data_IF_591662677666
#
_entry.id   IF_591662677666
#
_cell.length_a   1.000
_cell.length_b   1.000
_cell.length_c   1.000
_cell.angle_alpha   90.00
_cell.angle_beta   90.00
_cell.angle_gamma   90.00
#
_symmetry.space_group_name_H-M   'P 1'
#
loop_
_entity.id
_entity.type
_entity.pdbx_description
1 polymer ?
#
# COMPACT_ATOMS: atom_id res chain seq x y z
N UNK A 1 34.83 -55.10 3.74
CA UNK A 1 33.50 -54.50 3.22
C UNK A 1 32.83 -53.53 4.09
N UNK A 2 33.31 -52.01 4.25
CA UNK A 2 33.04 -51.07 5.13
C UNK A 2 32.05 -49.90 4.47
N UNK A 3 30.83 -50.67 4.62
CA UNK A 3 29.80 -49.59 4.48
C UNK A 3 29.87 -47.96 5.33
N UNK A 4 30.14 -47.22 4.71
CA UNK A 4 30.18 -45.52 5.24
C UNK A 4 28.79 -45.04 5.47
N UNK A 5 28.13 -45.08 6.78
CA UNK A 5 26.62 -44.58 7.06
C UNK A 5 26.96 -42.90 6.82
N UNK A 6 26.51 -42.28 5.70
CA UNK A 6 26.26 -41.13 5.51
C UNK A 6 25.07 -40.57 6.44
N UNK A 7 25.21 -39.57 7.81
CA UNK A 7 24.59 -39.07 8.52
C UNK A 7 24.83 -37.70 7.86
N UNK A 8 22.93 -37.83 6.86
CA UNK A 8 22.42 -36.30 6.60
C UNK A 8 21.49 -35.57 7.58
N UNK A 9 22.91 -34.41 8.06
CA UNK A 9 22.13 -33.91 9.29
C UNK A 9 21.13 -33.09 8.45
N UNK A 10 19.88 -33.14 8.89
CA UNK A 10 18.79 -32.79 8.86
C UNK A 10 18.89 -31.11 10.13
N UNK A 11 19.63 -29.93 9.49
CA UNK A 11 19.86 -28.95 10.18
C UNK A 11 18.10 -28.34 9.74
N UNK A 12 17.27 -28.71 10.75
CA UNK A 12 16.27 -27.94 10.97
C UNK A 12 16.47 -26.21 11.55
N UNK A 13 16.71 -25.49 10.92
CA UNK A 13 16.93 -24.05 10.95
C UNK A 13 15.49 -23.24 11.32
N UNK A 14 15.08 -23.69 12.90
CA UNK A 14 14.18 -22.75 13.22
C UNK A 14 14.94 -21.41 13.35
N UNK A 15 14.69 -20.67 12.22
CA UNK A 15 14.77 -19.72 11.60
C UNK A 15 13.61 -18.58 13.03
N UNK A 16 14.05 -18.21 14.41
CA UNK A 16 13.10 -17.27 14.53
C UNK A 16 12.67 -16.17 14.19
N UNK A 17 11.69 -15.90 13.19
CA UNK A 17 11.43 -14.12 12.38
C UNK A 17 11.45 -13.62 13.53
N UNK A 18 12.37 -12.08 14.14
CA UNK A 18 12.04 -11.30 14.92
C UNK A 18 10.67 -10.63 14.94
N UNK A 19 10.21 -10.26 14.98
CA UNK A 19 8.66 -9.71 15.31
C UNK A 19 7.87 -9.13 14.52
N UNK A 20 7.59 -9.78 13.85
CA UNK A 20 6.56 -8.93 12.52
C UNK A 20 5.29 -8.83 13.48
N UNK A 21 4.70 -7.77 12.98
CA UNK A 21 3.47 -7.17 13.32
C UNK A 21 2.30 -7.99 13.68
N UNK A 22 1.87 -7.83 14.73
CA UNK A 22 0.47 -9.45 14.89
C UNK A 22 -0.08 -8.08 14.39
N UNK A 23 -0.74 -8.74 13.29
CA UNK A 23 -2.15 -8.32 12.64
C UNK A 23 -2.63 -9.45 11.78
N UNK A 24 -3.50 -10.18 12.64
CA UNK A 24 -4.55 -11.19 11.61
C UNK A 24 -5.81 -10.24 11.11
N UNK A 25 -5.95 -9.80 9.96
CA UNK A 25 -6.69 -9.13 9.58
C UNK A 25 -7.82 -9.82 10.04
N UNK A 26 -9.44 -9.06 10.45
CA UNK A 26 -10.42 -9.79 11.16
C UNK A 26 -11.57 -10.17 9.64
N UNK A 27 -10.87 -10.38 8.76
CA UNK A 27 -11.62 -9.95 7.55
C UNK A 27 -12.09 -11.67 6.80
N UNK A 28 -12.90 -12.08 6.53
CA UNK A 28 -13.11 -13.31 6.32
C UNK A 28 -13.47 -13.58 4.90
N UNK A 29 -13.25 -14.29 3.65
CA UNK A 29 -11.95 -14.81 3.75
C UNK A 29 -10.51 -13.38 3.32
N UNK A 30 -9.41 -14.51 3.94
CA UNK A 30 -8.70 -13.68 3.94
C UNK A 30 -7.52 -14.71 4.00
N UNK A 31 -6.30 -14.44 3.46
CA UNK A 31 -4.47 -15.05 2.98
C UNK A 31 -3.61 -14.08 3.46
N UNK A 32 -3.07 -14.02 4.85
CA UNK A 32 -1.99 -13.14 5.00
C UNK A 32 -0.51 -13.92 4.47
N UNK A 33 0.41 -13.24 4.36
CA UNK A 33 1.57 -13.43 4.32
C UNK A 33 2.99 -13.46 5.43
N UNK A 34 2.53 -14.46 6.13
CA UNK A 34 3.29 -14.36 7.73
C UNK A 34 4.46 -13.95 7.36
N UNK A 35 5.52 -14.27 6.53
CA UNK A 35 7.30 -14.33 6.22
C UNK A 35 7.41 -15.22 5.08
N UNK A 36 8.64 -15.28 4.43
CA UNK A 36 10.09 -15.83 3.74
C UNK A 36 10.26 -16.29 4.38
N UNK A 37 10.25 -17.77 4.20
CA UNK A 37 11.75 -18.63 4.78
C UNK A 37 13.04 -18.23 3.50
N UNK A 38 14.11 -18.20 4.71
CA UNK A 38 15.44 -17.88 4.03
C UNK A 38 16.25 -18.52 2.93
N UNK A 39 16.39 -17.62 1.57
CA UNK A 39 17.90 -18.06 0.99
C UNK A 39 18.15 -17.33 -0.03
N UNK A 40 18.89 -17.02 -0.62
CA UNK A 40 19.01 -15.95 -2.12
C UNK A 40 18.03 -16.54 -3.02
N UNK A 41 17.36 -15.48 -2.93
CA UNK A 41 16.05 -15.48 -4.13
C UNK A 41 16.63 -14.49 -5.57
N UNK A 42 17.77 -14.62 -5.81
CA UNK A 42 18.08 -13.87 -6.94
C UNK A 42 18.18 -14.84 -8.84
N UNK A 43 18.06 -15.98 -7.93
CA UNK A 43 18.24 -17.06 -8.91
C UNK A 43 17.48 -18.24 -8.62
N UNK A 44 16.06 -18.83 -9.42
CA UNK A 44 15.61 -19.76 -9.33
C UNK A 44 15.99 -20.94 -10.16
N UNK A 45 17.58 -21.69 -9.76
CA UNK A 45 17.69 -22.74 -10.76
C UNK A 45 17.50 -23.46 -10.38
N UNK A 46 16.60 -24.15 -8.62
CA UNK A 46 16.19 -24.95 -8.49
C UNK A 46 14.54 -25.19 -7.98
N UNK A 47 14.14 -26.24 -7.77
CA UNK A 47 13.07 -26.14 -6.90
C UNK A 47 13.19 -25.71 -5.98
N UNK A 48 11.73 -25.11 -4.87
CA UNK A 48 11.32 -25.06 -3.51
C UNK A 48 11.47 -24.04 -3.13
N UNK A 49 10.83 -22.85 -3.45
CA UNK A 49 11.14 -21.34 -2.26
C UNK A 49 9.50 -22.16 -1.49
N UNK A 50 9.91 -21.30 -0.28
CA UNK A 50 9.14 -21.35 0.87
C UNK A 50 8.65 -20.15 1.19
N UNK A 51 7.16 -19.56 1.05
CA UNK A 51 6.53 -18.77 1.65
C UNK A 51 5.90 -19.43 3.23
N UNK A 52 5.80 -18.35 3.81
CA UNK A 52 4.55 -18.91 5.32
C UNK A 52 3.34 -18.10 5.16
N UNK A 53 2.29 -18.73 5.02
CA UNK A 53 1.14 -18.18 4.74
C UNK A 53 -0.29 -18.42 5.63
N UNK A 54 -0.70 -17.61 6.11
CA UNK A 54 -1.40 -17.81 7.30
C UNK A 54 -3.13 -17.42 6.48
N UNK A 55 -4.27 -18.05 7.00
CA UNK A 55 -5.33 -17.68 6.29
C UNK A 55 -6.83 -18.25 7.21
N UNK A 56 -7.66 -16.86 7.17
CA UNK A 56 -9.23 -17.52 7.62
C UNK A 56 -10.02 -17.50 6.11
N UNK A 57 -10.82 -18.48 6.31
CA UNK A 57 -11.85 -18.91 5.04
C UNK A 57 -12.67 -19.19 5.71
N UNK A 58 -13.74 -18.45 4.50
CA UNK A 58 -15.58 -18.91 4.38
C UNK A 58 -15.98 -19.78 2.95
N UNK A 59 -15.95 -20.58 2.92
CA UNK A 59 -16.56 -21.39 1.71
C UNK A 59 -17.86 -20.85 1.06
N UNK A 60 -17.65 -21.08 -0.24
CA UNK A 60 -16.85 -21.11 -1.14
C UNK A 60 -15.74 -19.84 -1.35
N UNK A 61 -14.04 -20.06 -1.43
CA UNK A 61 -13.63 -18.72 -1.94
C UNK A 61 -12.13 -19.32 -2.36
N UNK A 62 -11.25 -18.57 -3.16
CA UNK A 62 -10.12 -18.81 -3.28
C UNK A 62 -9.10 -17.84 -3.18
N UNK A 63 -7.70 -18.03 -3.30
CA UNK A 63 -6.76 -16.62 -3.53
C UNK A 63 -5.60 -17.24 -4.77
N UNK A 64 -5.53 -15.94 -5.38
CA UNK A 64 -4.51 -15.67 -6.14
C UNK A 64 -2.59 -15.66 -5.66
N UNK A 65 -1.78 -16.22 -5.85
CA UNK A 65 -0.28 -15.76 -5.57
C UNK A 65 0.51 -15.33 -6.56
N UNK A 66 1.04 -14.74 -7.35
CA UNK A 66 2.14 -13.94 -7.96
C UNK A 66 3.02 -13.53 -7.42
N UNK A 67 4.42 -13.55 -8.45
CA UNK A 67 5.70 -13.25 -8.15
C UNK A 67 6.24 -12.32 -9.78
N UNK A 68 6.89 -11.20 -8.60
CA UNK A 68 7.02 -10.15 -9.54
C UNK A 68 8.59 -9.87 -8.94
N UNK A 69 9.29 -9.80 -10.61
CA UNK A 69 10.71 -9.99 -10.38
C UNK A 69 10.95 -8.33 -11.40
N UNK A 70 11.69 -7.41 -11.17
CA UNK A 70 11.99 -5.73 -11.40
C UNK A 70 12.70 -6.45 -12.73
N UNK A 71 12.17 -5.65 -13.79
CA UNK A 71 13.41 -5.90 -15.04
C UNK A 71 12.42 -7.74 -15.79
N UNK A 72 11.92 -8.30 -15.31
CA UNK A 72 11.20 -9.30 -16.06
C UNK A 72 9.53 -9.55 -15.42
N UNK A 73 9.25 -8.86 -14.98
CA UNK A 73 7.57 -9.12 -14.75
C UNK A 73 7.11 -10.04 -14.18
N UNK A 74 6.15 -10.70 -14.04
CA UNK A 74 5.82 -11.75 -13.53
C UNK A 74 6.23 -13.10 -14.14
N UNK A 75 6.67 -14.06 -12.53
CA UNK A 75 7.58 -15.03 -13.09
C UNK A 75 6.89 -16.64 -12.50
N UNK A 76 6.10 -16.39 -11.77
CA UNK A 76 4.55 -17.34 -11.00
C UNK A 76 3.49 -16.59 -11.00
N UNK A 77 2.70 -17.43 -11.56
CA UNK A 77 0.88 -16.87 -10.72
C UNK A 77 0.27 -18.65 -10.94
N UNK A 78 -0.31 -18.62 -9.78
CA UNK A 78 -0.87 -19.47 -9.29
C UNK A 78 -2.68 -19.10 -8.55
N UNK A 79 -3.92 -19.58 -8.73
CA UNK A 79 -4.65 -19.87 -8.36
C UNK A 79 -5.24 -21.48 -7.24
N UNK A 80 -5.73 -20.84 -6.34
CA UNK A 80 -5.54 -22.05 -5.27
C UNK A 80 -7.35 -22.01 -4.98
N UNK A 81 -7.90 -22.88 -4.74
CA UNK A 81 -9.34 -22.83 -4.02
C UNK A 81 -9.30 -23.58 -3.17
N UNK A 82 -9.78 -22.81 -2.35
CA UNK A 82 -10.70 -23.72 -0.62
C UNK A 82 -11.50 -24.36 -1.00
N UNK A 83 -11.36 -25.39 -0.21
CA UNK A 83 -12.38 -26.59 -0.49
C UNK A 83 -12.69 -27.15 1.39
N UNK A 84 -11.56 -26.12 2.77
CA UNK A 84 -12.35 -26.37 3.80
C UNK A 84 -11.81 -25.44 4.46
N UNK A 85 -12.67 -24.61 5.22
CA UNK A 85 -12.35 -23.70 6.54
C UNK A 85 -11.08 -24.04 7.36
N UNK A 86 -10.40 -22.90 7.82
CA UNK A 86 -8.93 -23.33 8.76
C UNK A 86 -7.40 -22.60 8.16
N UNK A 87 -6.81 -22.50 9.40
CA UNK A 87 -5.51 -22.25 9.15
C UNK A 87 -4.30 -22.64 7.94
N UNK A 88 -4.17 -21.74 6.93
CA UNK A 88 -3.41 -22.85 5.30
C UNK A 88 -2.00 -22.52 6.17
N UNK A 89 -1.25 -23.61 5.57
CA UNK A 89 0.35 -23.81 5.61
C UNK A 89 0.59 -24.28 4.72
N UNK A 90 1.36 -22.99 3.09
CA UNK A 90 1.75 -23.69 1.93
C UNK A 90 3.55 -23.79 1.98
N UNK A 91 3.70 -24.86 1.68
CA UNK A 91 5.49 -24.48 1.30
C UNK A 91 5.97 -25.29 -0.15
N UNK A 92 6.51 -24.35 -0.65
CA UNK A 92 7.18 -25.09 -2.12
C UNK A 92 6.60 -24.52 -3.12
N UNK A 93 6.75 -23.52 -3.99
CA UNK A 93 6.31 -22.89 -5.24
C UNK A 93 7.36 -23.09 -6.01
N UNK A 94 7.12 -23.51 -7.40
CA UNK A 94 8.04 -23.84 -8.57
C UNK A 94 7.85 -22.83 -9.64
N UNK A 95 8.53 -21.86 -9.04
CA UNK A 95 8.66 -20.88 -10.36
C UNK A 95 9.63 -20.75 -11.62
N UNK A 96 9.20 -20.13 -12.38
CA UNK A 96 10.31 -20.24 -13.71
C UNK A 96 11.57 -19.40 -13.67
N UNK A 97 12.42 -19.83 -14.07
CA UNK A 97 13.67 -19.64 -13.87
C UNK A 97 14.15 -18.54 -14.15
N UNK A 98 14.47 -17.41 -13.54
CA UNK A 98 14.88 -15.78 -13.42
C UNK A 98 16.46 -15.42 -13.13
N UNK A 99 16.78 -14.76 -13.15
CA UNK A 99 18.04 -14.38 -12.74
C UNK A 99 17.88 -12.52 -12.62
N UNK A 100 18.34 -12.01 -11.44
CA UNK A 100 18.21 -11.30 -10.93
C UNK A 100 19.47 -10.08 -10.30
N UNK A 101 19.67 -9.27 -10.68
CA UNK A 101 20.95 -8.24 -9.71
C UNK A 101 21.20 -8.74 -8.37
N UNK A 102 22.37 -8.55 -7.37
CA UNK A 102 22.43 -8.89 -6.07
C UNK A 102 21.30 -7.48 -5.23
N UNK A 103 20.79 -7.87 -4.20
CA UNK A 103 20.22 -6.36 -3.48
C UNK A 103 19.23 -6.09 -4.41
N UNK A 104 18.21 -7.02 -5.69
CA UNK A 104 17.12 -6.63 -6.08
C UNK A 104 15.99 -6.94 -5.22
N UNK A 105 14.93 -6.05 -5.34
CA UNK A 105 13.75 -5.99 -4.55
C UNK A 105 13.12 -6.94 -5.30
N UNK A 106 12.32 -8.20 -4.60
CA UNK A 106 11.50 -9.20 -5.11
C UNK A 106 10.24 -8.97 -4.26
N UNK A 107 9.30 -9.30 -5.36
CA UNK A 107 7.30 -9.11 -4.85
C UNK A 107 6.79 -9.95 -4.67
N UNK A 108 6.48 -10.46 -3.96
CA UNK A 108 4.98 -11.20 -3.97
C UNK A 108 3.74 -11.07 -3.30
N UNK A 109 2.87 -11.43 -4.14
CA UNK A 109 1.23 -10.97 -3.95
C UNK A 109 0.73 -11.88 -3.86
N UNK A 110 -0.50 -12.02 -2.53
CA UNK A 110 -1.50 -13.08 -2.65
C UNK A 110 -2.93 -12.48 -2.77
N UNK A 111 -3.72 -12.51 -3.37
CA UNK A 111 -5.27 -12.00 -3.62
C UNK A 111 -5.80 -12.92 -3.09
N UNK A 112 -7.12 -12.69 -2.10
CA UNK A 112 -7.96 -13.35 -2.11
C UNK A 112 -9.33 -12.84 -2.34
N UNK A 113 -10.15 -13.53 -2.88
CA UNK A 113 -11.53 -13.54 -3.38
C UNK A 113 -12.52 -14.54 -2.36
N UNK A 114 -13.83 -14.26 -2.79
CA UNK A 114 -14.93 -14.78 -2.00
C UNK A 114 -15.62 -15.58 -2.73
N UNK A 115 -15.20 -15.84 -3.87
CA UNK A 115 -15.46 -16.94 -5.07
C UNK A 115 -14.16 -18.18 -5.54
N UNK A 116 -14.42 -19.29 -6.00
CA UNK A 116 -13.63 -20.09 -6.24
C UNK A 116 -13.24 -19.31 -7.88
N UNK A 117 -11.97 -19.95 -8.37
CA UNK A 117 -11.18 -19.76 -9.22
C UNK A 117 -10.38 -18.58 -9.67
N UNK A 118 -10.33 -17.78 -8.28
CA UNK A 118 -9.69 -16.21 -8.46
C UNK A 118 -10.58 -15.39 -9.17
N UNK A 119 -12.43 -15.72 -9.00
CA UNK A 119 -13.07 -15.20 -9.52
C UNK A 119 -13.79 -14.26 -7.84
N UNK A 120 -15.11 -13.52 -8.61
CA UNK A 120 -15.74 -12.98 -7.27
C UNK A 120 -14.98 -11.63 -6.75
N UNK A 121 -15.35 -10.81 -6.01
CA UNK A 121 -14.81 -9.82 -5.30
C UNK A 121 -13.70 -10.07 -4.55
N UNK A 122 -12.46 -9.39 -5.21
CA UNK A 122 -11.27 -9.03 -3.84
C UNK A 122 -11.64 -8.88 -2.36
N UNK A 123 -10.98 -9.63 -1.45
CA UNK A 123 -11.62 -9.53 -0.18
C UNK A 123 -10.26 -8.78 0.68
N UNK A 124 -9.00 -9.68 0.27
CA UNK A 124 -8.09 -9.08 0.75
C UNK A 124 -6.65 -9.46 0.00
N UNK A 125 -5.83 -8.42 0.21
CA UNK A 125 -4.54 -8.45 -0.43
C UNK A 125 -3.55 -8.37 0.14
N UNK A 126 -2.61 -9.21 0.46
CA UNK A 126 -1.33 -9.65 1.29
C UNK A 126 0.03 -9.21 0.03
N UNK A 127 0.66 -8.22 0.34
CA UNK A 127 2.09 -7.94 -0.62
C UNK A 127 3.27 -8.43 0.56
N UNK A 128 4.62 -8.78 -0.03
CA UNK A 128 5.67 -8.55 0.64
C UNK A 128 6.56 -8.40 -0.07
N UNK A 129 7.20 -7.21 -0.10
CA UNK A 129 8.65 -7.13 -0.75
C UNK A 129 9.98 -7.39 0.08
N UNK A 130 11.08 -8.15 -0.58
CA UNK A 130 12.33 -8.44 0.23
C UNK A 130 13.33 -8.18 -0.66
N UNK A 131 14.23 -8.15 -0.16
CA UNK A 131 15.43 -8.01 -0.79
C UNK A 131 16.14 -9.37 -1.45
N UNK A 132 15.87 -9.71 -2.27
CA UNK A 132 16.97 -11.33 -3.34
C UNK A 132 17.72 -11.43 -2.72
N UNK A 133 19.11 -11.08 -2.50
CA UNK A 133 19.99 -11.61 -1.60
C UNK A 133 19.95 -11.63 -0.32
N UNK A 134 19.25 -11.22 0.51
CA UNK A 134 19.70 -11.19 1.84
C UNK A 134 18.26 -12.22 2.42
N UNK A 135 16.90 -12.33 1.79
CA UNK A 135 15.90 -12.59 2.10
C UNK A 135 15.16 -11.45 3.14
N UNK A 136 16.38 -10.33 3.51
CA UNK A 136 15.41 -9.39 4.35
C UNK A 136 14.03 -8.24 4.04
N UNK A 137 13.09 -8.77 4.69
CA UNK A 137 12.07 -7.86 4.37
C UNK A 137 12.32 -6.33 4.13
N UNK A 138 11.67 -5.62 2.97
CA UNK A 138 11.63 -4.40 3.04
C UNK A 138 10.08 -3.83 3.50
N UNK A 139 9.36 -4.54 2.82
CA UNK A 139 7.85 -4.54 3.71
C UNK A 139 7.07 -5.40 3.22
N UNK A 140 6.24 -5.21 4.14
CA UNK A 140 4.83 -5.74 4.12
C UNK A 140 3.66 -5.33 4.50
N UNK A 141 2.12 -5.36 3.61
CA UNK A 141 0.97 -4.86 3.42
C UNK A 141 0.15 -5.91 3.14
N UNK A 142 -1.05 -5.98 4.44
CA UNK A 142 -2.36 -6.18 4.01
C UNK A 142 -3.34 -5.78 4.10
N UNK A 143 -3.96 -5.64 3.06
CA UNK A 143 -4.77 -4.69 2.78
C UNK A 143 -6.22 -5.40 2.34
N UNK A 144 -7.16 -4.77 3.04
CA UNK A 144 -8.60 -5.20 2.34
C UNK A 144 -9.40 -3.69 1.67
N UNK A 145 -9.48 -4.43 -0.10
CA UNK A 145 -9.53 -3.60 -0.68
C UNK A 145 -11.28 -2.84 -0.18
N UNK A 146 -11.06 -1.40 -0.66
CA UNK A 146 -12.26 -0.83 -0.28
C UNK A 146 -13.26 -1.04 -1.49
N UNK A 147 -14.11 -2.07 -1.07
CA UNK A 147 -15.09 -2.73 -1.22
C UNK A 147 -16.59 -1.21 -1.81
N UNK A 148 -16.23 -0.42 -1.11
CA UNK A 148 -16.89 0.87 -0.97
C UNK A 148 -16.33 2.02 -1.29
N UNK A 149 -15.08 1.85 -2.38
CA UNK A 149 -14.50 3.09 -3.29
C UNK A 149 -15.19 3.19 -4.27
N UNK A 150 -16.31 4.34 -4.18
CA UNK A 150 -17.14 4.33 -4.94
C UNK A 150 -15.99 5.02 -6.23
N UNK A 151 -16.57 4.32 -7.28
CA UNK A 151 -16.10 4.20 -8.51
C UNK A 151 -14.89 5.25 -8.90
N UNK A 152 -13.34 5.96 -8.13
CA UNK A 152 -12.93 6.37 -8.44
C UNK A 152 -13.35 7.72 -9.90
N UNK A 153 -14.14 8.78 -9.67
CA UNK A 153 -14.63 9.43 -10.67
C UNK A 153 -12.94 9.99 -11.56
N UNK A 154 -12.89 9.32 -12.67
CA UNK A 154 -12.16 9.21 -13.56
C UNK A 154 -11.46 10.67 -13.13
N UNK A 155 -10.33 11.03 -12.73
CA UNK A 155 -9.43 12.27 -12.16
C UNK A 155 -9.76 12.94 -14.02
N UNK A 156 -10.90 14.08 -14.02
CA UNK A 156 -10.66 14.69 -15.07
C UNK A 156 -9.79 15.30 -14.71
N UNK A 157 -8.63 15.36 -15.35
CA UNK A 157 -7.50 16.65 -15.37
C UNK A 157 -8.04 17.45 -15.93
N UNK A 158 -8.80 18.37 -15.41
CA UNK A 158 -9.19 19.71 -15.81
C UNK A 158 -7.77 20.42 -15.94
N UNK A 159 -7.13 20.96 -17.36
CA UNK A 159 -6.00 21.45 -17.37
C UNK A 159 -5.75 22.95 -16.50
N UNK A 160 -5.39 22.69 -15.24
CA UNK A 160 -4.92 23.59 -14.45
C UNK A 160 -3.51 23.86 -13.85
N UNK A 161 -3.33 25.18 -13.23
CA UNK A 161 -1.91 25.25 -12.46
C UNK A 161 -1.39 24.02 -11.55
N UNK A 162 -0.47 23.73 -11.59
CA UNK A 162 -0.11 23.26 -10.70
C UNK A 162 0.23 23.51 -8.97
N UNK A 163 0.10 22.87 -7.75
CA UNK A 163 -0.17 23.30 -6.44
C UNK A 163 1.53 24.60 -6.87
N UNK A 164 1.14 25.36 -5.95
CA UNK A 164 2.36 26.48 -6.02
C UNK A 164 3.47 26.24 -5.53
N UNK A 165 5.07 26.32 -5.43
CA UNK A 165 5.52 25.53 -4.70
C UNK A 165 5.68 26.23 -3.36
N UNK A 166 5.66 25.70 -2.26
CA UNK A 166 5.96 25.96 -0.81
C UNK A 166 4.44 26.03 -0.15
N UNK A 167 3.02 25.41 -0.67
CA UNK A 167 2.03 25.24 -0.25
C UNK A 167 1.87 24.20 0.41
N UNK A 168 0.96 24.24 1.66
CA UNK A 168 1.02 23.14 2.54
C UNK A 168 -0.09 22.62 2.72
N UNK A 169 -0.62 21.27 2.79
CA UNK A 169 -1.91 20.95 3.41
C UNK A 169 -2.19 21.72 4.85
N UNK A 170 -3.57 22.51 5.03
CA UNK A 170 -3.69 22.95 6.10
C UNK A 170 -5.40 22.72 6.47
N UNK A 171 -5.40 22.32 7.37
CA UNK A 171 -7.08 22.07 8.05
C UNK A 171 -7.80 23.69 8.91
N UNK A 172 -9.02 24.25 7.88
CA UNK A 172 -9.32 24.95 8.04
C UNK A 172 -10.56 24.58 9.24
N UNK A 173 -10.48 25.80 10.62
CA UNK A 173 -11.09 25.49 11.66
C UNK A 173 -12.46 26.49 11.88
N UNK A 174 -12.70 27.63 10.78
CA UNK A 174 -13.47 28.25 10.87
C UNK A 174 -14.16 27.84 9.48
N UNK A 175 -15.36 28.97 9.63
CA UNK A 175 -16.12 28.97 7.86
C UNK A 175 -16.22 30.44 7.88
N UNK A 176 -15.36 31.00 7.09
CA UNK A 176 -15.02 32.02 6.23
C UNK A 176 -15.51 32.23 4.87
N UNK A 177 -15.51 33.73 4.26
CA UNK A 177 -15.84 33.82 3.14
C UNK A 177 -14.14 33.87 2.39
N UNK A 178 -14.24 33.53 1.02
CA UNK A 178 -12.63 33.88 0.55
C UNK A 178 -12.50 35.36 -0.28
N UNK A 179 -11.38 36.09 0.05
CA UNK A 179 -11.55 37.35 -0.46
C UNK A 179 -10.56 37.30 -1.68
N UNK A 180 -10.69 38.28 -2.53
CA UNK A 180 -9.51 38.50 -3.46
C UNK A 180 -8.70 39.31 -3.29
N UNK A 181 -8.32 39.89 -1.75
CA UNK A 181 -6.71 40.21 -1.02
C UNK A 181 -6.84 40.00 -0.07
N UNK A 182 -5.81 40.44 0.86
CA UNK A 182 -5.72 40.47 2.02
C UNK A 182 -6.18 41.85 2.73
N UNK A 183 -7.89 41.89 3.41
CA UNK A 183 -8.52 42.67 4.03
C UNK A 183 -9.25 42.94 2.96
N UNK A 184 -9.46 42.53 1.36
CA UNK A 184 -10.42 42.55 0.22
C UNK A 184 -12.03 42.19 0.61
N UNK A 185 -12.46 42.56 -0.78
CA UNK A 185 -13.62 41.83 -0.98
C UNK A 185 -14.15 40.39 -0.69
N UNK A 186 -14.94 40.11 -0.26
CA UNK A 186 -15.69 38.66 -0.22
C UNK A 186 -15.83 38.33 -2.17
N UNK A 187 -15.51 37.26 -2.60
CA UNK A 187 -15.50 36.85 -3.79
C UNK A 187 -16.86 36.22 -4.42
N UNK A 188 -17.71 36.94 -4.25
CA UNK A 188 -19.49 36.13 -4.52
C UNK A 188 -19.64 35.68 -3.29
N UNK A 189 -20.45 34.46 -3.20
CA UNK A 189 -20.99 33.56 -2.50
C UNK A 189 -19.87 32.17 -1.86
N UNK A 190 -18.30 32.48 -2.03
CA UNK A 190 -17.74 31.65 -2.39
C UNK A 190 -17.56 31.64 -0.76
N UNK A 191 -17.25 30.10 -0.05
CA UNK A 191 -16.83 30.47 1.42
C UNK A 191 -16.10 28.83 1.18
N UNK A 192 -15.04 29.03 2.82
CA UNK A 192 -14.52 27.69 3.00
C UNK A 192 -14.91 27.51 4.34
N UNK A 193 -15.13 26.06 4.55
CA UNK A 193 -15.72 25.49 5.88
C UNK A 193 -14.90 24.76 6.69
N UNK A 194 -15.23 24.99 7.87
CA UNK A 194 -14.33 24.47 9.23
C UNK A 194 -14.45 22.65 8.83
N UNK A 195 -13.31 22.06 9.15
CA UNK A 195 -13.20 21.01 8.97
C UNK A 195 -12.61 20.71 7.37
N UNK A 196 -13.06 21.41 6.67
CA UNK A 196 -12.22 20.93 5.26
C UNK A 196 -10.15 21.01 5.19
N UNK A 197 -9.90 20.70 4.38
CA UNK A 197 -8.40 20.68 3.93
C UNK A 197 -8.17 21.38 2.67
N UNK A 198 -7.01 22.19 2.63
CA UNK A 198 -7.05 23.09 1.33
C UNK A 198 -5.46 23.09 1.34
N UNK A 199 -4.98 23.25 0.53
CA UNK A 199 -3.19 23.85 0.04
C UNK A 199 -2.99 25.15 0.70
N UNK A 200 -2.61 25.47 1.65
CA UNK A 200 -2.17 27.05 1.98
C UNK A 200 -1.15 27.20 1.89
N UNK A 201 -0.45 28.72 1.47
CA UNK A 201 0.73 29.20 1.92
C UNK A 201 0.81 29.61 3.64
N UNK A 202 1.92 29.18 3.42
CA UNK A 202 2.54 28.98 4.93
C UNK A 202 3.14 30.55 5.18
N UNK A 203 3.36 30.86 4.51
CA UNK A 203 3.64 32.89 4.61
C UNK A 203 2.38 33.57 4.75
N UNK A 204 1.46 34.37 6.14
CA UNK A 204 0.68 34.59 5.68
C UNK A 204 1.02 36.31 5.08
N UNK A 205 0.19 36.72 4.67
CA UNK A 205 0.10 38.31 4.16
C UNK A 205 -0.50 39.21 5.19
N UNK A 206 -0.36 40.55 5.29
CA UNK A 206 -1.16 41.21 6.23
C UNK A 206 -1.45 42.13 5.30
N UNK A 207 -2.84 42.79 5.74
CA UNK A 207 -3.62 44.01 5.01
C UNK A 207 -3.30 45.49 5.89
N UNK A 208 -3.62 45.91 4.90
CA UNK A 208 -3.80 47.78 5.76
C UNK A 208 -3.60 47.88 7.10
N UNK A 209 -4.65 47.06 7.53
CA UNK A 209 -5.05 47.03 9.37
C UNK A 209 -3.52 46.49 10.29
N UNK A 210 -3.00 45.77 9.43
CA UNK A 210 -2.20 44.49 10.07
C UNK A 210 -2.85 43.33 10.46
N UNK A 211 -3.67 42.80 10.21
CA UNK A 211 -4.45 41.24 10.21
C UNK A 211 -3.96 40.39 9.43
N UNK A 212 -3.70 39.54 9.78
CA UNK A 212 -3.03 38.35 9.08
C UNK A 212 -4.33 37.77 7.69
N UNK A 213 -3.56 37.48 6.62
CA UNK A 213 -4.37 36.39 5.90
C UNK A 213 -3.44 35.48 5.33
N UNK A 214 -4.05 34.42 5.08
CA UNK A 214 -3.21 32.97 4.19
C UNK A 214 -4.16 32.98 3.06
N UNK A 215 -3.13 32.91 1.81
CA UNK A 215 -3.16 32.69 0.35
C UNK A 215 -3.91 31.24 0.42
N UNK A 216 -4.96 30.35 -0.07
CA UNK A 216 -5.36 29.69 -0.40
C UNK A 216 -5.22 29.29 -2.04
N UNK A 217 -4.56 27.90 -2.20
CA UNK A 217 -4.85 27.27 -3.84
C UNK A 217 -5.94 26.80 -3.73
N UNK A 218 -6.47 27.18 -5.16
CA UNK A 218 -7.88 26.92 -5.67
C UNK A 218 -8.26 25.93 -6.99
N UNK A 219 -6.95 26.08 -7.53
CA UNK A 219 -6.79 25.25 -9.05
C UNK A 219 -6.47 26.08 -9.63
N UNK A 220 -6.64 27.29 -9.75
CA UNK A 220 -6.67 28.61 -10.50
C UNK A 220 -5.14 29.40 -10.60
N UNK A 221 -4.96 30.03 -11.57
CA UNK A 221 -3.96 31.17 -11.87
C UNK A 221 -4.04 32.43 -10.70
N UNK A 222 -5.46 32.77 -9.69
CA UNK A 222 -5.44 33.53 -9.14
C UNK A 222 -5.68 33.20 -7.66
N UNK A 223 -4.98 32.82 -6.54
CA UNK A 223 -5.25 32.52 -5.02
C UNK A 223 -6.04 33.45 -4.65
N UNK A 224 -7.33 33.24 -3.95
CA UNK A 224 -7.65 34.00 -3.07
C UNK A 224 -7.10 33.82 -1.56
N UNK A 225 -7.75 34.75 -0.83
CA UNK A 225 -7.40 35.03 0.52
C UNK A 225 -8.39 34.70 1.67
N UNK A 226 -7.93 33.78 2.82
CA UNK A 226 -8.82 33.51 3.93
C UNK A 226 -7.85 34.14 5.47
N UNK A 227 -8.57 34.62 6.43
CA UNK A 227 -8.23 34.73 7.94
C UNK A 227 -7.44 34.34 7.86
N UNK A 228 -5.67 34.40 8.75
CA UNK A 228 -4.93 33.18 8.95
C UNK A 228 -5.64 32.56 9.83
N UNK A 229 -5.94 33.18 10.88
CA UNK A 229 -6.41 32.61 12.26
C UNK A 229 -7.57 31.33 12.01
N UNK A 230 -8.13 31.32 10.80
CA UNK A 230 -8.85 30.22 10.28
C UNK A 230 -7.86 29.27 9.94
N UNK A 231 -7.08 28.82 9.93
CA UNK A 231 -6.03 28.10 9.19
C UNK A 231 -5.32 27.58 10.79
N UNK A 232 -5.48 26.28 10.99
CA UNK A 232 -5.05 25.53 11.86
C UNK A 232 -3.19 25.41 11.40
N UNK A 233 -2.38 25.56 12.87
CA UNK A 233 -1.06 26.24 12.94
C UNK A 233 0.04 25.12 12.45
#
# INVERSE_FOLDING_TARGET
MTRKLFAVFFIMVIMLVAGLPTQAASVDPSVEITGVLAGPFCNSATDGQILSQTGNTTIPASFRIEFFAPGVGQVYNVVLNFSTSGALNFTGFAVSPFALAPNTPFTIRTTTYDAPGGAGNVTFISEIVFNCTTGAVISLTNTVPDTDAAPETPAVSIPGPGVPNGFVLRMIICNTPVFDSPGGTAVGNNQITAGQTWFVNPTSANDTGGESWSEVFVGSSTNPYIPAECVNS
#
